data_IF_891537935150
#
_entry.id   IF_891537935150
#
_cell.length_a   1.000
_cell.length_b   1.000
_cell.length_c   1.000
_cell.angle_alpha   90.00
_cell.angle_beta   90.00
_cell.angle_gamma   90.00
#
_symmetry.space_group_name_H-M   'P 1'
#
loop_
_entity.id
_entity.type
_entity.pdbx_description
1 polymer ?
#
# COMPACT_ATOMS: atom_id res chain seq x y z
N UNK A 1 15.71 7.23 -11.66
CA UNK A 1 17.27 6.23 -11.72
C UNK A 1 16.80 4.73 -11.21
N UNK A 2 16.21 4.39 -10.83
CA UNK A 2 16.11 2.91 -11.04
C UNK A 2 15.31 2.39 -11.97
N UNK A 3 14.96 2.94 -12.75
CA UNK A 3 14.46 2.23 -14.01
C UNK A 3 15.12 1.83 -15.05
N UNK A 4 16.52 2.34 -14.81
CA UNK A 4 17.59 1.72 -15.77
C UNK A 4 18.25 0.75 -15.16
N UNK A 5 18.43 0.28 -13.92
CA UNK A 5 19.13 -0.23 -13.72
C UNK A 5 18.62 -1.29 -13.38
N UNK A 6 17.05 -1.85 -13.33
CA UNK A 6 16.57 -3.13 -13.54
C UNK A 6 16.82 -3.87 -14.75
N UNK A 7 16.46 -3.57 -15.91
CA UNK A 7 16.66 -4.10 -17.07
C UNK A 7 18.26 -4.82 -17.32
N UNK A 8 18.95 -4.13 -17.02
CA UNK A 8 20.55 -4.58 -16.79
C UNK A 8 20.83 -5.67 -15.95
N UNK A 9 20.52 -5.83 -15.41
CA UNK A 9 20.47 -6.80 -13.82
C UNK A 9 21.66 -6.35 -12.67
N UNK A 10 21.97 -4.77 -13.03
CA UNK A 10 22.90 -4.67 -12.10
C UNK A 10 22.30 -4.41 -10.55
N UNK A 11 21.10 -4.07 -10.72
CA UNK A 11 20.46 -4.01 -9.63
C UNK A 11 20.22 -5.30 -8.67
N UNK A 12 19.76 -6.26 -9.16
CA UNK A 12 19.78 -7.46 -8.82
C UNK A 12 21.30 -8.01 -8.02
N UNK A 13 22.26 -7.43 -8.75
CA UNK A 13 23.95 -7.81 -8.14
C UNK A 13 24.21 -6.50 -7.00
N UNK A 14 23.32 -5.32 -7.55
CA UNK A 14 23.40 -4.18 -6.09
C UNK A 14 22.75 -4.94 -4.87
N UNK A 15 21.51 -4.79 -4.99
CA UNK A 15 20.89 -5.66 -3.95
C UNK A 15 21.22 -6.92 -3.21
N UNK A 16 22.32 -7.33 -4.01
CA UNK A 16 23.01 -8.92 -3.02
C UNK A 16 23.77 -7.97 -2.39
N UNK A 17 24.93 -6.99 -2.76
CA UNK A 17 25.72 -6.68 -2.72
C UNK A 17 25.54 -5.62 -0.85
N UNK A 18 24.39 -5.05 -0.97
CA UNK A 18 24.50 -4.62 -0.06
C UNK A 18 24.04 -5.35 1.21
N UNK A 19 22.39 -6.23 0.48
CA UNK A 19 22.29 -7.47 1.47
C UNK A 19 23.47 -8.14 2.38
N UNK A 20 24.44 -8.83 1.76
CA UNK A 20 25.80 -9.20 2.00
C UNK A 20 26.78 -8.68 2.86
N UNK A 21 26.91 -7.15 2.17
CA UNK A 21 26.89 -5.93 3.33
C UNK A 21 26.01 -5.68 4.74
N UNK A 22 24.47 -6.03 5.14
CA UNK A 22 24.12 -5.73 5.85
C UNK A 22 24.79 -7.09 6.75
N UNK A 23 24.58 -8.33 6.49
CA UNK A 23 24.89 -9.26 7.06
C UNK A 23 26.40 -9.66 7.42
N UNK A 24 27.67 -8.69 6.96
CA UNK A 24 28.49 -8.52 7.68
C UNK A 24 28.51 -7.04 8.09
N UNK A 25 27.98 -6.81 8.27
CA UNK A 25 28.25 -5.41 9.06
C UNK A 25 28.29 -5.29 10.98
N UNK A 26 28.86 -4.75 11.69
CA UNK A 26 28.72 -4.86 12.53
C UNK A 26 27.69 -4.62 13.80
N UNK A 27 28.11 -5.23 15.05
CA UNK A 27 26.45 -5.32 16.04
C UNK A 27 26.59 -4.13 16.46
N UNK A 28 24.99 -3.95 16.42
CA UNK A 28 24.86 -2.45 17.36
C UNK A 28 24.24 -2.70 18.79
N UNK A 29 25.52 -2.18 19.71
CA UNK A 29 24.72 -2.43 21.15
C UNK A 29 24.05 -1.64 21.89
N UNK A 30 23.26 -0.48 21.04
CA UNK A 30 22.53 0.55 21.72
C UNK A 30 21.21 -0.41 22.00
N UNK A 31 20.29 -0.12 22.63
CA UNK A 31 18.74 -0.39 22.88
C UNK A 31 17.83 0.47 21.61
N UNK A 32 17.29 -0.14 21.27
CA UNK A 32 15.88 -0.13 20.04
C UNK A 32 14.81 -0.06 20.62
N UNK A 33 14.33 0.99 20.40
CA UNK A 33 12.71 1.04 21.43
C UNK A 33 11.71 0.49 20.33
N UNK A 34 10.86 -1.05 21.02
CA UNK A 34 9.95 -1.83 20.16
C UNK A 34 10.25 -2.55 19.65
N UNK A 35 12.17 -2.82 19.74
CA UNK A 35 12.63 -4.25 19.32
C UNK A 35 12.21 -5.72 19.89
N UNK A 36 12.05 -5.51 21.29
CA UNK A 36 11.32 -6.96 21.83
C UNK A 36 10.30 -7.34 20.63
N UNK A 37 9.08 -5.75 20.54
CA UNK A 37 8.04 -6.09 20.35
C UNK A 37 8.02 -6.66 18.69
N UNK A 38 8.99 -6.18 18.16
CA UNK A 38 9.08 -7.08 16.36
C UNK A 38 9.83 -8.18 17.11
N UNK A 39 10.44 -8.84 17.17
CA UNK A 39 10.79 -10.19 17.87
C UNK A 39 10.04 -10.96 17.73
N UNK A 40 8.71 -10.34 19.15
CA UNK A 40 7.84 -10.92 19.27
C UNK A 40 6.59 -11.28 17.87
N UNK A 41 6.60 -10.57 17.59
CA UNK A 41 5.48 -10.37 16.25
C UNK A 41 6.57 -11.73 14.80
N UNK A 42 7.82 -11.05 14.96
CA UNK A 42 8.23 -12.19 13.77
C UNK A 42 8.22 -13.49 14.28
N UNK A 43 8.49 -13.56 15.51
CA UNK A 43 7.83 -15.28 16.20
C UNK A 43 6.72 -15.69 16.14
N UNK A 44 5.65 -14.89 16.14
CA UNK A 44 4.53 -15.09 15.57
C UNK A 44 4.04 -15.51 14.11
N UNK A 45 4.60 -15.12 13.06
CA UNK A 45 4.92 -15.08 11.96
C UNK A 45 5.27 -16.68 10.82
N UNK A 46 6.20 -17.02 12.04
CA UNK A 46 6.87 -17.85 11.32
C UNK A 46 6.81 -19.39 11.99
N UNK A 47 6.68 -20.67 11.46
CA UNK A 47 6.70 -21.42 12.11
C UNK A 47 7.08 -22.36 13.22
N UNK A 48 6.32 -22.95 13.93
CA UNK A 48 6.85 -23.24 15.22
C UNK A 48 7.89 -24.29 15.21
N UNK A 49 9.47 -24.19 16.04
CA UNK A 49 10.59 -24.84 15.56
C UNK A 49 11.24 -24.17 14.58
N UNK A 50 11.29 -23.35 13.79
CA UNK A 50 12.33 -22.94 12.35
C UNK A 50 13.26 -22.08 12.92
N UNK A 51 12.81 -21.75 14.20
CA UNK A 51 13.95 -19.81 14.56
C UNK A 51 14.51 -20.68 16.09
N UNK A 52 15.84 -19.90 15.97
CA UNK A 52 16.78 -19.67 17.29
C UNK A 52 16.15 -18.33 17.88
N UNK A 53 15.96 -18.33 19.46
CA UNK A 53 15.64 -17.92 20.73
C UNK A 53 15.81 -16.14 20.15
N UNK A 54 17.36 -15.90 19.60
CA UNK A 54 17.70 -14.86 19.54
C UNK A 54 16.89 -14.80 17.67
N UNK A 55 15.79 -13.91 17.88
CA UNK A 55 15.78 -13.90 16.03
C UNK A 55 16.32 -13.09 15.29
N UNK A 56 16.75 -11.55 15.75
CA UNK A 56 16.97 -10.58 15.38
C UNK A 56 18.34 -9.92 15.20
N UNK A 57 19.03 -9.84 14.85
CA UNK A 57 20.84 -9.24 15.60
C UNK A 57 20.46 -7.67 14.56
N UNK A 58 20.28 -7.03 15.51
CA UNK A 58 20.52 -5.00 15.10
C UNK A 58 22.02 -5.08 14.84
N UNK A 59 22.38 -4.55 13.50
CA UNK A 59 23.28 -4.21 12.90
C UNK A 59 24.02 -2.76 12.39
N UNK A 60 25.00 -2.41 13.09
CA UNK A 60 25.00 -0.73 12.23
C UNK A 60 25.08 -0.64 11.01
N UNK A 61 24.35 -0.78 9.94
CA UNK A 61 24.46 -1.04 8.72
C UNK A 61 24.29 0.80 7.44
N UNK A 62 24.80 1.48 6.90
CA UNK A 62 25.17 2.60 6.18
C UNK A 62 23.84 3.38 5.35
N UNK A 63 23.47 1.90 4.71
CA UNK A 63 22.34 1.91 3.61
C UNK A 63 20.99 2.14 3.96
N UNK A 64 20.06 2.51 3.33
CA UNK A 64 18.58 2.95 3.21
C UNK A 64 17.96 1.26 3.41
N UNK A 65 18.14 0.70 1.87
CA UNK A 65 18.09 -0.97 1.88
C UNK A 65 19.31 -1.74 1.81
N UNK A 66 19.08 -3.20 1.62
CA UNK A 66 17.63 -3.96 2.81
C UNK A 66 17.74 -3.47 4.27
N UNK A 67 16.28 -3.19 4.74
CA UNK A 67 16.44 -2.56 5.90
C UNK A 67 16.40 -3.70 6.96
N UNK A 68 16.06 -5.32 6.71
CA UNK A 68 16.32 -6.29 7.27
C UNK A 68 16.51 -7.57 6.24
N UNK A 69 17.49 -8.05 6.55
CA UNK A 69 17.47 -9.31 5.87
C UNK A 69 17.94 -11.38 6.73
N UNK A 70 16.63 -11.85 5.97
CA UNK A 70 17.04 -13.21 6.65
C UNK A 70 18.00 -13.78 6.04
N UNK A 71 18.91 -14.50 7.00
CA UNK A 71 19.96 -15.36 7.04
C UNK A 71 19.35 -16.77 7.11
N UNK A 72 19.39 -17.60 5.86
CA UNK A 72 19.36 -18.97 6.07
C UNK A 72 20.19 -19.98 6.99
N UNK A 73 21.52 -19.78 6.83
CA UNK A 73 22.44 -20.41 7.37
C UNK A 73 22.60 -20.09 8.87
N UNK A 74 22.29 -18.60 9.31
CA UNK A 74 22.02 -18.82 11.00
C UNK A 74 20.68 -19.00 11.79
N UNK A 75 19.79 -18.74 10.51
CA UNK A 75 18.70 -19.18 11.05
C UNK A 75 18.11 -17.57 11.78
N UNK A 76 18.31 -16.79 11.52
CA UNK A 76 18.59 -15.20 12.00
C UNK A 76 18.09 -14.50 11.22
N UNK A 77 17.50 -12.87 11.64
CA UNK A 77 17.45 -12.21 10.61
C UNK A 77 18.87 -11.03 11.51
N UNK A 78 18.61 -10.19 10.29
CA UNK A 78 20.06 -8.98 10.10
C UNK A 78 19.46 -7.66 9.80
N UNK A 79 19.01 -6.67 11.30
CA UNK A 79 17.98 -5.41 10.87
C UNK A 79 19.55 -4.16 11.22
N UNK A 80 18.91 -3.65 10.43
CA UNK A 80 19.47 -2.33 10.31
C UNK A 80 19.33 -0.95 11.41
N UNK A 81 20.39 -0.69 12.24
CA UNK A 81 19.23 0.54 13.32
C UNK A 81 18.22 1.17 12.53
N UNK A 82 17.17 0.93 12.74
CA UNK A 82 15.85 1.74 12.56
C UNK A 82 16.14 3.66 12.67
N UNK A 83 15.92 4.36 11.71
CA UNK A 83 15.87 5.65 11.56
C UNK A 83 14.72 6.16 12.70
N UNK A 84 15.22 7.84 13.26
CA UNK A 84 14.54 7.92 14.03
C UNK A 84 13.35 8.52 13.39
N UNK A 85 12.11 8.68 14.03
CA UNK A 85 10.46 8.99 13.29
C UNK A 85 10.54 10.96 13.21
N UNK A 86 10.24 11.28 11.91
CA UNK A 86 10.16 12.22 11.83
C UNK A 86 8.83 13.29 12.50
N UNK A 87 8.18 12.25 12.13
CA UNK A 87 6.76 13.06 12.79
C UNK A 87 6.43 12.45 14.50
N UNK A 88 6.78 12.40 15.04
CA UNK A 88 6.34 11.73 16.52
C UNK A 88 8.05 12.29 17.45
N UNK A 89 8.03 13.42 18.17
CA UNK A 89 9.24 13.53 19.04
C UNK A 89 10.53 12.94 19.05
N UNK A 90 11.74 13.08 19.38
CA UNK A 90 12.92 12.11 19.17
C UNK A 90 13.38 11.12 20.59
N UNK A 91 12.21 11.69 21.48
CA UNK A 91 12.48 10.92 22.75
C UNK A 91 11.53 10.09 23.19
N UNK A 92 10.27 9.43 22.57
CA UNK A 92 9.31 8.58 23.31
C UNK A 92 9.58 7.13 22.34
N UNK A 93 10.78 6.86 21.43
CA UNK A 93 10.99 5.55 21.05
C UNK A 93 9.84 4.83 19.94
N UNK A 94 8.93 5.84 19.33
CA UNK A 94 8.57 5.91 18.19
C UNK A 94 8.39 4.38 17.41
N UNK A 95 7.68 3.09 17.90
CA UNK A 95 7.67 2.32 17.08
C UNK A 95 6.86 2.06 15.53
N UNK A 96 6.79 3.51 14.87
CA UNK A 96 6.73 3.73 13.82
C UNK A 96 7.41 2.92 12.70
N UNK A 97 8.53 2.73 12.33
CA UNK A 97 9.45 1.92 11.41
C UNK A 97 8.93 0.49 12.11
N UNK A 98 8.04 -0.57 12.86
CA UNK A 98 8.18 -1.57 13.43
C UNK A 98 7.46 -2.51 11.73
N UNK A 99 6.39 -1.93 11.17
CA UNK A 99 5.52 -2.23 10.52
C UNK A 99 6.08 -2.50 8.98
N UNK A 100 7.11 -1.55 8.67
CA UNK A 100 7.80 -1.74 7.27
C UNK A 100 8.73 -2.57 7.87
N UNK A 101 8.89 -2.39 9.03
CA UNK A 101 10.22 -3.84 8.70
C UNK A 101 9.55 -5.17 9.23
N UNK A 102 8.48 -5.23 10.07
CA UNK A 102 7.88 -6.45 9.97
C UNK A 102 7.62 -7.09 8.35
N UNK A 103 7.09 -6.19 7.12
CA UNK A 103 6.84 -6.82 5.56
C UNK A 103 8.05 -7.06 5.45
N UNK A 104 9.13 -5.91 5.49
CA UNK A 104 10.70 -6.39 4.97
C UNK A 104 10.71 -7.55 5.13
N UNK A 105 10.86 -7.77 6.47
CA UNK A 105 11.19 -9.34 7.23
C UNK A 105 10.70 -10.53 6.46
N UNK A 106 9.45 -9.98 6.25
CA UNK A 106 8.22 -11.47 5.39
C UNK A 106 9.26 -11.68 4.08
N UNK A 107 8.94 -10.42 3.58
CA UNK A 107 9.43 -10.54 1.97
C UNK A 107 10.81 -11.22 1.89
N UNK A 108 11.67 -11.00 3.06
CA UNK A 108 13.37 -11.56 2.90
C UNK A 108 12.96 -13.31 3.19
N UNK A 109 11.91 -13.51 4.20
CA UNK A 109 11.89 -14.81 4.04
C UNK A 109 11.62 -15.47 3.25
N UNK A 110 10.31 -14.96 2.53
CA UNK A 110 10.19 -15.59 1.45
C UNK A 110 10.58 -16.01 0.62
N UNK A 111 11.55 -15.02 0.00
CA UNK A 111 12.70 -14.79 -0.94
C UNK A 111 13.62 -16.18 -1.04
N UNK A 112 13.82 -16.51 0.42
CA UNK A 112 15.05 -17.24 0.99
C UNK A 112 14.54 -18.34 1.18
N UNK A 113 13.31 -19.05 2.05
CA UNK A 113 12.94 -20.54 1.99
C UNK A 113 12.67 -21.20 0.93
N UNK A 114 12.80 -22.06 0.79
CA UNK A 114 12.39 -23.54 0.20
C UNK A 114 11.06 -23.03 -0.19
N UNK A 115 10.81 -22.84 -1.86
CA UNK A 115 9.82 -23.06 -2.69
C UNK A 115 8.30 -24.00 -1.73
N UNK A 116 8.94 -24.68 -1.20
CA UNK A 116 7.55 -25.71 -0.87
C UNK A 116 6.95 -24.84 0.76
N UNK A 117 7.56 -24.21 1.44
CA UNK A 117 6.93 -23.66 2.21
C UNK A 117 6.14 -22.50 2.33
N UNK A 118 4.54 -22.62 2.19
CA UNK A 118 3.62 -21.65 2.03
C UNK A 118 3.92 -20.47 3.31
N UNK A 119 4.14 -19.07 2.84
CA UNK A 119 4.65 -18.34 3.81
C UNK A 119 3.21 -18.01 4.79
N UNK A 120 3.57 -16.95 5.81
CA UNK A 120 2.23 -16.94 6.14
C UNK A 120 1.32 -15.75 5.49
N UNK A 121 -0.25 -16.19 5.70
CA UNK A 121 -0.94 -15.70 5.51
C UNK A 121 -1.33 -14.08 5.54
N UNK A 122 -1.69 -13.23 4.91
CA UNK A 122 -1.89 -12.03 5.11
C UNK A 122 -2.63 -11.00 6.19
N UNK A 123 -3.27 -12.40 6.77
CA UNK A 123 -4.10 -12.17 8.20
C UNK A 123 -3.23 -12.30 9.20
N UNK A 124 -2.38 -13.00 8.88
CA UNK A 124 -1.24 -13.47 10.15
C UNK A 124 -0.15 -12.23 10.39
N UNK A 125 0.18 -11.65 9.02
CA UNK A 125 1.15 -10.72 9.12
C UNK A 125 0.15 -9.41 9.60
N UNK A 126 -1.50 -9.07 9.79
CA UNK A 126 -1.93 -8.04 9.99
C UNK A 126 -1.84 -8.33 11.75
N UNK A 127 -1.93 -9.51 11.85
CA UNK A 127 -2.34 -9.93 13.83
C UNK A 127 -0.67 -9.82 14.59
N UNK A 128 -0.19 -10.40 13.82
CA UNK A 128 1.55 -9.64 13.78
C UNK A 128 2.09 -8.02 14.00
N UNK A 129 1.27 -7.53 13.76
CA UNK A 129 1.26 -6.48 13.28
C UNK A 129 0.57 -5.36 14.72
N UNK A 130 -0.36 -5.85 14.74
CA UNK A 130 -1.62 -5.23 15.41
C UNK A 130 -0.79 -5.98 17.01
N UNK A 131 -0.20 -6.88 17.23
CA UNK A 131 0.22 -7.46 18.49
C UNK A 131 1.62 -6.81 18.43
N UNK A 132 1.71 -6.03 17.68
CA UNK A 132 3.64 -5.13 18.09
C UNK A 132 3.09 -3.91 18.11
N UNK A 133 1.87 -3.30 18.22
CA UNK A 133 1.10 -2.01 18.56
C UNK A 133 0.80 -1.86 20.01
N UNK A 134 -0.19 -3.49 20.04
CA UNK A 134 -0.61 -3.14 21.24
C UNK A 134 -0.30 -2.99 23.36
N UNK A 135 1.37 -3.38 22.43
CA UNK A 135 2.18 -3.63 24.31
C UNK A 135 1.35 -4.98 24.39
N UNK A 136 2.54 -5.06 25.66
CA UNK A 136 2.71 -6.17 26.33
C UNK A 136 0.79 -6.93 26.77
N UNK A 137 0.07 -6.80 26.31
CA UNK A 137 -1.90 -7.36 26.58
C UNK A 137 -1.22 -9.31 25.87
N UNK A 138 -0.92 -10.05 27.21
CA UNK A 138 -1.32 -11.54 26.31
C UNK A 138 -2.43 -11.00 25.59
N UNK A 139 -2.71 -10.96 24.36
CA UNK A 139 -3.52 -11.60 23.73
C UNK A 139 -3.49 -13.42 23.64
N UNK A 140 -5.08 -13.34 24.48
CA UNK A 140 -5.17 -14.89 24.92
C UNK A 140 -5.21 -15.74 23.34
N UNK A 141 -4.75 -17.12 23.41
CA UNK A 141 -4.33 -18.09 22.47
C UNK A 141 -5.89 -17.99 21.55
N UNK A 142 -5.99 -18.07 20.71
CA UNK A 142 -7.58 -18.09 19.69
C UNK A 142 -7.24 -19.48 19.12
N UNK A 143 -7.04 -19.77 20.35
CA UNK A 143 -7.67 -21.74 19.73
C UNK A 143 -9.18 -21.44 20.37
N UNK A 144 -10.33 -21.26 19.83
CA UNK A 144 -11.60 -21.12 20.33
C UNK A 144 -12.17 -20.12 19.28
N UNK A 145 -12.56 -20.43 18.11
CA UNK A 145 -14.19 -20.67 17.28
C UNK A 145 -14.29 -19.20 16.70
N UNK A 146 -13.51 -18.21 16.72
CA UNK A 146 -14.36 -16.83 16.00
C UNK A 146 -13.35 -16.82 14.81
N UNK A 147 -14.48 -17.52 13.65
CA UNK A 147 -13.67 -17.86 12.53
C UNK A 147 -15.18 -17.00 11.31
N UNK A 148 -16.32 -16.64 12.91
CA UNK A 148 -17.57 -16.59 12.40
C UNK A 148 -18.31 -14.73 11.56
N UNK A 149 -17.36 -14.11 11.74
CA UNK A 149 -17.93 -12.60 11.51
C UNK A 149 -17.58 -12.43 10.40
N UNK A 150 -15.62 -12.15 9.77
CA UNK A 150 -15.57 -11.51 8.89
C UNK A 150 -15.45 -12.21 7.79
N UNK A 151 -15.66 -13.62 7.54
CA UNK A 151 -15.69 -14.63 6.46
C UNK A 151 -16.78 -14.66 5.59
N UNK A 152 -18.07 -13.66 5.78
CA UNK A 152 -19.28 -13.54 5.30
C UNK A 152 -19.19 -12.67 3.65
N UNK A 153 -17.83 -12.16 3.78
CA UNK A 153 -18.13 -10.87 2.30
C UNK A 153 -17.21 -11.42 1.33
N UNK A 154 -16.01 -12.96 1.47
CA UNK A 154 -15.50 -13.11 0.04
C UNK A 154 -15.70 -14.50 -0.69
N UNK A 155 -17.00 -15.06 -0.45
CA UNK A 155 -16.88 -16.10 -1.46
C UNK A 155 -18.55 -16.39 -1.97
N UNK A 156 -19.04 -15.57 -2.32
CA UNK A 156 -20.24 -15.77 -3.69
C UNK A 156 -19.56 -15.48 -5.05
N UNK A 157 -19.54 -16.49 -5.60
CA UNK A 157 -19.21 -16.15 -7.12
C UNK A 157 -18.68 -17.61 -7.86
N UNK A 158 -18.48 -18.28 -7.59
CA UNK A 158 -18.19 -19.25 -8.67
C UNK A 158 -19.19 -20.50 -8.90
N UNK A 159 -19.61 -20.74 -9.57
CA UNK A 159 -20.92 -21.57 -10.27
C UNK A 159 -19.52 -22.57 -11.14
N UNK A 160 -19.88 -23.70 -10.54
CA UNK A 160 -19.17 -25.17 -11.44
C UNK A 160 -20.21 -25.31 -12.01
N UNK A 161 -19.92 -25.75 -12.81
CA UNK A 161 -20.24 -26.26 -14.29
C UNK A 161 -19.76 -28.29 -14.83
N UNK A 162 -19.87 -29.00 -15.54
CA UNK A 162 -19.62 -30.08 -15.10
C UNK A 162 -18.97 -30.47 -16.27
N UNK A 163 -17.56 -31.17 -16.42
CA UNK A 163 -17.06 -32.61 -17.31
C UNK A 163 -17.30 -32.50 -19.13
N UNK A 164 -16.69 -32.35 -19.55
CA UNK A 164 -16.39 -32.55 -20.97
C UNK A 164 -14.78 -33.03 -21.33
N UNK A 165 -14.86 -34.61 -20.87
CA UNK A 165 -14.11 -35.87 -21.24
C UNK A 165 -13.68 -35.69 -23.01
N UNK A 166 -12.93 -35.18 -23.68
CA UNK A 166 -12.59 -35.49 -24.77
C UNK A 166 -10.89 -36.12 -25.18
N UNK A 167 -10.77 -36.79 -24.94
CA UNK A 167 -9.79 -38.05 -25.69
C UNK A 167 -9.29 -37.61 -27.18
N UNK A 168 -8.23 -37.86 -27.52
CA UNK A 168 -7.67 -37.63 -28.80
C UNK A 168 -6.50 -37.52 -28.83
N UNK A 169 -5.79 -39.12 -29.06
CA UNK A 169 -4.57 -39.77 -28.90
C UNK A 169 -3.59 -39.56 -30.47
N UNK A 170 -2.40 -39.66 -30.83
CA UNK A 170 -1.64 -39.39 -31.52
C UNK A 170 -1.12 -38.48 -33.00
N UNK A 171 -0.17 -38.13 -32.85
CA UNK A 171 0.89 -38.19 -34.07
C UNK A 171 2.17 -37.21 -34.26
N UNK A 172 3.43 -37.53 -33.98
CA UNK A 172 4.78 -36.78 -34.01
C UNK A 172 4.99 -35.93 -35.36
N UNK A 173 5.02 -35.17 -35.31
CA UNK A 173 6.42 -34.62 -36.38
C UNK A 173 7.50 -33.41 -35.92
N UNK A 174 8.64 -33.71 -35.52
CA UNK A 174 9.85 -33.02 -35.85
C UNK A 174 9.75 -31.62 -36.13
N UNK A 175 10.06 -30.30 -34.92
CA UNK A 175 11.34 -29.41 -36.07
C UNK A 175 10.75 -27.91 -35.43
N UNK A 176 12.33 -27.48 -34.66
CA UNK A 176 12.65 -26.67 -34.64
C UNK A 176 12.57 -25.41 -33.44
N UNK A 177 13.21 -25.04 -32.45
CA UNK A 177 12.86 -23.85 -32.06
C UNK A 177 12.72 -22.37 -31.93
N UNK A 178 12.22 -21.59 -32.69
CA UNK A 178 11.36 -20.44 -32.69
C UNK A 178 11.69 -19.27 -31.49
N UNK A 179 12.77 -18.74 -31.05
CA UNK A 179 12.99 -18.05 -30.10
C UNK A 179 11.81 -16.80 -29.66
N UNK A 180 11.04 -16.35 -29.37
CA UNK A 180 9.58 -15.76 -29.56
C UNK A 180 10.16 -14.48 -28.17
N UNK A 181 10.82 -13.36 -29.24
CA UNK A 181 11.02 -12.55 -28.03
C UNK A 181 10.09 -11.34 -27.61
N UNK A 182 9.65 -11.89 -27.03
CA UNK A 182 8.40 -10.82 -25.67
C UNK A 182 8.83 -9.62 -25.66
N UNK A 183 8.69 -8.93 -26.78
CA UNK A 183 9.26 -7.43 -26.76
C UNK A 183 7.26 -6.50 -25.71
N UNK A 184 7.69 -6.45 -24.17
CA UNK A 184 6.93 -5.79 -23.75
C UNK A 184 7.31 -3.94 -23.65
N UNK A 185 6.49 -3.08 -24.16
CA UNK A 185 6.66 -1.67 -24.31
C UNK A 185 5.67 -1.36 -23.07
N UNK A 186 6.39 -0.88 -22.14
CA UNK A 186 5.44 0.03 -20.77
C UNK A 186 6.37 1.07 -21.30
N UNK A 187 6.02 2.49 -21.62
CA UNK A 187 6.43 3.73 -21.29
C UNK A 187 5.85 4.33 -20.34
N UNK A 188 5.72 4.49 -19.19
CA UNK A 188 4.96 5.88 -18.67
C UNK A 188 6.11 6.75 -17.87
N UNK A 189 5.24 7.97 -18.26
CA UNK A 189 7.21 9.05 -18.05
C UNK A 189 6.68 10.22 -16.85
N UNK A 190 6.96 9.91 -15.81
CA UNK A 190 6.00 11.36 -14.92
C UNK A 190 7.35 12.63 -15.43
N UNK A 191 5.89 13.71 -15.37
CA UNK A 191 6.77 14.92 -15.76
C UNK A 191 6.99 15.24 -14.42
N UNK A 192 8.08 16.08 -13.76
CA UNK A 192 8.32 16.64 -12.72
C UNK A 192 7.72 18.45 -12.97
N UNK A 193 7.02 18.91 -12.53
CA UNK A 193 6.37 20.10 -12.95
C UNK A 193 7.33 21.12 -11.88
N UNK A 194 7.81 22.63 -12.38
CA UNK A 194 8.75 23.19 -11.64
C UNK A 194 8.01 23.67 -10.61
N UNK A 195 9.13 24.53 -9.64
CA UNK A 195 8.64 25.52 -8.97
C UNK A 195 8.27 26.59 -9.20
N UNK A 196 7.38 27.29 -8.35
CA UNK A 196 6.82 29.14 -8.50
C UNK A 196 5.58 29.26 -9.00
N UNK A 197 4.24 29.01 -8.69
CA UNK A 197 4.02 30.49 -8.84
C UNK A 197 2.71 30.85 -7.05
N UNK A 198 3.65 31.92 -6.38
CA UNK A 198 2.84 32.24 -5.30
C UNK A 198 1.16 32.49 -5.77
N UNK A 199 0.24 32.59 -4.67
CA UNK A 199 -1.24 32.86 -4.85
C UNK A 199 -1.86 32.31 -3.49
N UNK A 200 -1.39 33.62 -2.71
CA UNK A 200 -2.41 33.88 -1.56
C UNK A 200 -4.00 33.44 -1.82
N UNK A 201 -4.75 32.52 -1.77
CA UNK A 201 -5.63 32.25 -1.29
C UNK A 201 -5.93 31.67 0.40
N UNK A 202 -6.48 32.42 0.62
CA UNK A 202 -6.85 32.60 2.20
C UNK A 202 -8.47 31.60 2.34
N UNK A 203 -8.41 30.22 3.45
CA UNK A 203 -9.93 30.10 3.42
C UNK A 203 -10.97 30.88 3.71
N UNK A 204 -12.10 31.02 3.44
CA UNK A 204 -12.98 32.30 4.15
C UNK A 204 -13.40 31.42 5.57
N UNK A 205 -12.99 32.06 6.88
CA UNK A 205 -13.40 31.60 7.89
C UNK A 205 -14.37 31.85 7.83
N UNK A 206 -15.51 30.96 8.16
CA UNK A 206 -17.47 31.29 8.08
C UNK A 206 -17.37 30.74 9.30
N UNK A 207 -16.70 31.68 10.20
CA UNK A 207 -17.42 31.66 11.64
C UNK A 207 -18.76 32.38 11.80
N UNK A 208 -20.24 31.14 11.63
CA UNK A 208 -21.21 31.46 11.82
C UNK A 208 -21.91 31.29 13.32
N UNK A 209 -21.36 32.13 14.60
CA UNK A 209 -21.52 32.17 15.45
C UNK A 209 -22.45 32.88 15.66
N UNK A 210 -23.75 31.98 14.87
CA UNK A 210 -25.31 32.37 15.31
C UNK A 210 -25.57 32.38 17.14
N UNK A 211 -25.24 33.55 17.97
CA UNK A 211 -25.56 33.77 18.95
C UNK A 211 -27.14 34.32 18.81
N UNK A 212 -28.05 33.33 19.14
CA UNK A 212 -29.30 33.28 19.55
C UNK A 212 -29.52 34.01 20.91
N UNK A 213 -30.17 35.36 21.27
CA UNK A 213 -30.53 35.72 22.50
C UNK A 213 -31.17 34.57 23.28
N UNK A 214 -30.67 34.12 24.17
CA UNK A 214 -31.23 33.46 25.35
C UNK A 214 -31.89 34.78 26.41
N UNK A 215 -33.18 34.74 25.96
CA UNK A 215 -34.35 35.32 26.28
C UNK A 215 -34.34 34.67 28.13
N UNK A 216 -33.84 34.90 29.10
CA UNK A 216 -34.22 34.36 30.22
C UNK A 216 -35.86 34.72 30.97
N UNK A 217 -36.68 35.13 30.22
CA UNK A 217 -38.32 35.16 31.07
C UNK A 217 -38.18 34.03 32.34
N UNK A 218 -37.49 34.73 33.23
CA UNK A 218 -38.14 33.99 34.93
C UNK A 218 -39.34 34.30 35.02
N UNK A 219 -40.39 33.90 34.81
CA UNK A 219 -41.48 33.94 35.11
C UNK A 219 -41.73 32.83 36.41
N UNK A 220 -41.87 33.12 37.38
CA UNK A 220 -42.07 32.29 38.57
C UNK A 220 -43.68 32.36 38.64
N UNK A 221 -43.94 31.09 37.91
CA UNK A 221 -45.59 30.98 37.61
C UNK A 221 -45.29 29.61 39.03
N UNK A 222 -46.22 30.13 40.15
CA UNK A 222 -46.27 29.07 41.38
C UNK A 222 -46.75 27.58 40.90
N UNK A 223 -46.13 26.46 41.29
CA UNK A 223 -46.06 25.22 40.82
C UNK A 223 -47.53 24.80 41.44
N UNK A 224 -48.55 24.80 41.19
CA UNK A 224 -49.79 23.83 41.43
C UNK A 224 -49.37 22.29 42.04
N UNK A 225 -49.77 21.78 43.12
CA UNK A 225 -49.66 20.33 43.64
C UNK A 225 -49.60 19.13 42.80
N UNK A 226 -48.32 18.59 42.34
CA UNK A 226 -48.32 17.26 41.59
C UNK A 226 -49.04 16.38 42.26
N UNK A 227 -50.35 15.78 41.47
CA UNK A 227 -50.78 14.21 41.55
C UNK A 227 -49.85 13.12 41.35
N UNK A 228 -49.41 12.33 42.09
CA UNK A 228 -48.53 11.07 41.99
C UNK A 228 -48.78 10.54 39.98
N UNK A 229 -49.56 11.10 39.61
CA UNK A 229 -49.68 10.33 38.02
C UNK A 229 -49.52 10.87 36.89
N UNK A 230 -48.81 12.61 37.63
CA UNK A 230 -48.06 12.92 36.39
C UNK A 230 -46.61 12.80 36.55
N UNK A 231 -46.01 11.88 37.14
CA UNK A 231 -44.89 11.81 37.10
C UNK A 231 -44.82 10.48 35.39
N UNK A 232 -45.81 9.72 35.48
CA UNK A 232 -45.72 8.70 34.26
C UNK A 232 -46.18 9.31 32.73
N UNK A 233 -46.85 10.16 33.03
CA UNK A 233 -47.19 11.34 31.33
C UNK A 233 -45.92 12.05 31.15
N UNK A 234 -44.70 12.60 32.48
CA UNK A 234 -43.92 13.26 31.59
C UNK A 234 -42.76 12.66 31.43
N UNK A 235 -42.79 11.22 32.32
CA UNK A 235 -41.46 10.26 31.26
C UNK A 235 -41.95 9.88 29.71
N UNK A 236 -43.01 9.48 29.64
CA UNK A 236 -43.33 9.12 27.90
C UNK A 236 -43.60 10.37 27.09
N UNK A 237 -43.50 11.69 27.75
CA UNK A 237 -43.44 12.84 26.68
C UNK A 237 -41.80 12.85 26.24
N UNK A 238 -41.21 13.11 27.22
CA UNK A 238 -39.55 13.00 27.74
C UNK A 238 -38.95 12.34 26.77
N UNK A 239 -39.27 10.51 26.32
CA UNK A 239 -38.88 9.37 25.63
C UNK A 239 -39.38 10.19 24.38
N UNK A 240 -40.60 10.14 24.21
CA UNK A 240 -41.11 10.56 22.90
C UNK A 240 -40.16 11.57 22.32
N UNK A 241 -40.13 13.29 22.85
CA UNK A 241 -39.07 13.58 22.27
C UNK A 241 -37.95 13.56 22.53
N UNK A 242 -36.95 12.88 23.14
CA UNK A 242 -35.44 12.32 22.80
C UNK A 242 -35.84 11.29 21.48
N UNK A 243 -37.07 10.48 21.19
CA UNK A 243 -37.13 9.59 20.33
C UNK A 243 -37.31 10.54 18.90
N UNK A 244 -38.12 11.33 18.96
CA UNK A 244 -37.99 12.63 17.83
C UNK A 244 -36.42 13.48 17.54
N UNK A 245 -36.01 13.27 18.78
CA UNK A 245 -34.40 14.26 18.27
C UNK A 245 -33.79 13.24 17.43
N UNK A 246 -33.57 12.27 18.09
CA UNK A 246 -32.71 11.29 17.35
C UNK A 246 -32.94 11.05 15.82
N UNK A 247 -34.10 10.78 16.05
CA UNK A 247 -35.15 10.77 14.38
C UNK A 247 -34.18 12.10 13.58
N UNK A 248 -34.37 12.98 14.20
CA UNK A 248 -33.84 14.13 12.95
C UNK A 248 -32.84 14.03 13.03
N UNK A 249 -32.18 13.63 13.77
CA UNK A 249 -30.49 13.61 14.00
C UNK A 249 -29.91 12.62 12.86
N UNK A 250 -30.58 11.88 12.73
CA UNK A 250 -30.38 10.75 11.95
C UNK A 250 -30.51 11.10 10.79
N UNK A 251 -31.92 12.18 10.31
CA UNK A 251 -32.59 12.44 8.94
C UNK A 251 -31.28 13.39 8.52
N UNK A 252 -30.84 14.13 9.58
CA UNK A 252 -29.79 15.30 9.18
C UNK A 252 -28.53 14.38 8.77
N UNK A 253 -27.85 13.25 9.20
CA UNK A 253 -26.46 12.89 8.91
C UNK A 253 -27.31 11.74 7.72
N UNK A 254 -28.21 11.42 7.29
CA UNK A 254 -28.44 10.73 6.02
C UNK A 254 -28.28 11.78 4.57
N UNK A 255 -28.87 13.06 4.94
CA UNK A 255 -29.25 14.24 3.71
C UNK A 255 -27.45 14.71 3.66
N UNK A 256 -26.72 14.62 4.55
CA UNK A 256 -25.20 14.80 4.48
C UNK A 256 -24.61 13.79 3.96
N UNK A 257 -24.44 12.10 4.79
CA UNK A 257 -24.02 11.63 3.68
C UNK A 257 -24.60 11.30 2.61
N UNK A 258 -25.72 11.61 1.62
CA UNK A 258 -26.43 11.79 0.21
C UNK A 258 -25.58 12.82 -0.48
N UNK A 259 -24.84 13.56 -0.05
CA UNK A 259 -24.79 15.18 -0.17
C UNK A 259 -23.35 14.84 -0.52
N UNK A 260 -22.64 14.07 0.37
CA UNK A 260 -21.40 13.84 -0.43
C UNK A 260 -20.92 12.07 -0.81
N UNK A 261 -22.18 11.81 -0.77
CA UNK A 261 -21.96 10.51 -2.17
C UNK A 261 -22.02 10.83 -4.20
N UNK A 262 -23.32 12.22 -3.77
CA UNK A 262 -22.93 13.17 -5.04
C UNK A 262 -22.08 13.82 -5.59
N UNK A 263 -21.03 14.09 -4.35
CA UNK A 263 -19.46 15.16 -4.55
C UNK A 263 -18.61 13.97 -4.61
N UNK A 264 -18.38 12.90 -3.97
CA UNK A 264 -17.58 11.71 -4.26
C UNK A 264 -17.71 11.34 -6.20
N UNK A 265 -19.17 11.13 -6.29
CA UNK A 265 -19.22 10.59 -8.02
C UNK A 265 -18.63 11.74 -8.70
N UNK A 266 -19.10 12.92 -8.21
CA UNK A 266 -18.73 13.87 -9.59
C UNK A 266 -17.27 13.96 -9.41
N UNK A 267 -16.49 13.88 -8.33
CA UNK A 267 -14.96 13.94 -8.38
C UNK A 267 -14.53 12.38 -9.07
N UNK A 268 -14.83 11.10 -9.03
CA UNK A 268 -14.61 10.30 -9.61
C UNK A 268 -14.97 10.53 -10.90
N UNK A 269 -16.20 10.97 -11.89
CA UNK A 269 -16.16 11.39 -13.15
C UNK A 269 -15.25 12.24 -13.37
N UNK A 270 -14.73 13.14 -13.07
CA UNK A 270 -14.14 14.20 -13.31
C UNK A 270 -12.43 13.42 -13.54
N UNK A 271 -12.07 12.81 -12.38
CA UNK A 271 -10.74 11.88 -12.69
C UNK A 271 -10.59 10.76 -13.69
N UNK A 272 -11.92 10.04 -14.48
CA UNK A 272 -12.02 9.46 -14.83
C UNK A 272 -11.95 10.12 -16.71
N UNK A 273 -12.50 11.36 -16.42
CA UNK A 273 -12.27 12.39 -17.82
C UNK A 273 -10.92 12.85 -17.83
N UNK A 274 -10.17 12.76 -16.70
CA UNK A 274 -8.43 13.73 -16.62
C UNK A 274 -7.55 12.16 -17.46
N UNK A 275 -8.14 11.21 -17.18
CA UNK A 275 -7.52 9.58 -17.18
C UNK A 275 -7.19 9.15 -18.83
N UNK A 276 -8.76 9.57 -19.64
CA UNK A 276 -8.94 9.40 -20.78
C UNK A 276 -8.26 10.58 -21.68
N UNK A 277 -8.00 11.63 -21.45
CA UNK A 277 -7.11 13.04 -22.22
C UNK A 277 -6.03 12.34 -21.72
N UNK A 278 -5.15 11.98 -20.74
CA UNK A 278 -3.98 11.44 -20.19
C UNK A 278 -3.41 10.30 -21.36
N UNK A 279 -4.41 9.22 -21.50
CA UNK A 279 -4.34 8.36 -22.52
C UNK A 279 -4.53 8.81 -24.30
N UNK A 280 -5.20 9.82 -24.38
CA UNK A 280 -5.29 10.25 -25.56
C UNK A 280 -3.41 10.75 -25.53
N UNK A 281 -3.27 12.16 -24.88
CA UNK A 281 -2.04 12.46 -25.15
C UNK A 281 -0.76 11.53 -25.55
N UNK A 282 -0.47 10.30 -24.36
CA UNK A 282 0.02 9.51 -24.50
C UNK A 282 0.14 8.86 -25.94
N UNK A 283 -1.21 8.69 -26.33
CA UNK A 283 -1.08 8.00 -27.30
C UNK A 283 -0.75 8.84 -28.81
N UNK A 284 -1.02 9.88 -28.77
CA UNK A 284 -0.58 11.07 -29.59
C UNK A 284 1.08 11.24 -29.70
N UNK A 285 1.76 11.45 -28.48
CA UNK A 285 3.10 11.04 -28.42
C UNK A 285 3.89 9.97 -28.84
N UNK A 286 3.06 8.80 -28.62
CA UNK A 286 3.79 7.54 -29.20
C UNK A 286 3.97 7.72 -30.42
N UNK A 287 2.50 7.95 -31.38
CA UNK A 287 2.53 8.21 -32.99
C UNK A 287 4.06 9.18 -33.33
N UNK A 288 3.60 10.39 -32.40
CA UNK A 288 5.26 11.69 -32.70
C UNK A 288 6.02 10.72 -32.99
N UNK A 289 6.82 9.59 -31.91
CA UNK A 289 7.84 9.19 -31.83
C UNK A 289 8.02 8.15 -32.51
N UNK A 290 6.94 7.12 -33.16
CA UNK A 290 7.52 6.39 -34.01
C UNK A 290 7.55 7.10 -35.74
N UNK A 291 6.67 8.15 -35.76
CA UNK A 291 7.28 9.29 -37.12
C UNK A 291 8.40 9.89 -36.94
N UNK A 292 9.17 9.92 -35.59
CA UNK A 292 10.60 10.58 -35.31
C UNK A 292 11.77 9.03 -36.00
N UNK A 293 11.28 8.50 -35.60
CA UNK A 293 12.06 7.06 -35.83
C UNK A 293 12.03 6.81 -37.19
N UNK A 294 10.91 6.59 -37.18
CA UNK A 294 11.34 6.33 -38.89
C UNK A 294 11.82 7.71 -40.22
N UNK A 295 11.86 8.67 -39.42
CA UNK A 295 12.52 9.98 -40.20
C UNK A 295 14.01 9.60 -40.16
N UNK A 296 14.75 8.91 -39.08
CA UNK A 296 15.62 8.64 -38.46
C UNK A 296 16.26 7.34 -38.91
N UNK A 297 15.55 6.12 -39.38
CA UNK A 297 15.55 4.62 -40.22
C UNK A 297 15.97 5.39 -41.37
N UNK A 298 15.10 6.33 -42.08
CA UNK A 298 15.54 7.06 -43.74
C UNK A 298 16.78 7.63 -44.11
N UNK A 299 17.00 8.57 -42.91
CA UNK A 299 18.15 9.20 -42.67
C UNK A 299 19.24 8.62 -42.56
N UNK A 300 19.37 7.42 -41.74
CA UNK A 300 20.52 6.54 -41.81
C UNK A 300 20.58 5.61 -42.93
N UNK A 301 19.85 5.22 -43.50
CA UNK A 301 19.79 4.37 -45.16
C UNK A 301 20.17 5.63 -45.98
N UNK A 302 19.92 6.72 -46.54
CA UNK A 302 21.11 7.59 -47.20
C UNK A 302 21.87 7.62 -46.77
N UNK A 303 22.39 8.36 -45.50
CA UNK A 303 23.85 8.16 -44.87
C UNK A 303 24.38 6.93 -45.39
N UNK A 304 24.37 5.21 -45.20
CA UNK A 304 24.42 3.69 -45.68
C UNK A 304 24.76 4.01 -46.95
N UNK A 305 23.86 4.18 -47.80
CA UNK A 305 23.81 4.42 -48.92
C UNK A 305 25.33 5.02 -49.66
N UNK A 306 25.04 6.30 -49.38
CA UNK A 306 26.16 7.31 -49.50
C UNK A 306 27.06 6.64 -49.05
N UNK A 307 27.53 6.44 -48.03
CA UNK A 307 29.33 5.69 -47.88
C UNK A 307 29.61 4.32 -48.65
N UNK A 308 28.56 3.33 -49.12
CA UNK A 308 28.70 2.39 -50.00
C UNK A 308 29.32 3.21 -50.91
N UNK A 309 28.47 3.84 -51.60
CA UNK A 309 29.15 4.43 -53.10
C UNK A 309 30.55 5.07 -53.11
N UNK A 310 30.70 5.71 -52.27
CA UNK A 310 32.59 6.42 -51.71
C UNK A 310 33.26 5.19 -52.22
N UNK A 311 33.10 4.30 -51.19
CA UNK A 311 33.61 2.97 -50.70
C UNK A 311 34.31 2.11 -51.80
N UNK A 312 33.10 2.28 -53.19
CA UNK A 312 33.18 1.56 -54.46
C UNK A 312 34.03 2.08 -55.58
N UNK A 313 33.51 4.35 -55.61
CA UNK A 313 34.74 4.70 -56.38
C UNK A 313 36.15 4.63 -55.71
N UNK A 314 36.77 4.29 -54.67
CA UNK A 314 38.18 4.39 -54.18
C UNK A 314 38.73 2.97 -54.55
N UNK A 315 37.70 1.98 -54.97
CA UNK A 315 38.12 0.55 -55.27
C UNK A 315 38.86 0.83 -56.81
N UNK A 316 38.61 1.55 -57.72
CA UNK A 316 38.57 1.44 -59.16
C UNK A 316 39.85 2.17 -59.62
N UNK A 317 40.16 3.53 -59.03
CA UNK A 317 41.27 4.23 -58.84
C UNK A 317 42.94 3.74 -58.71
#
# INVERSE_FOLDING_TARGET
MSKILHPSGAYSRIHHHVEKSLLRAPAYNGEVPGLVRLQSAIKSLLPPGSIDPELVNVVNHKYSTPKIAWNPKAKKFYMRVPERCAEHAPGDGCPCWVGPYLFSAMDSWKEKSHSKTKGPSRSAICRAFIHCMDGEGEVPPINGHVSIILQDYADEGLVSGPDSESDSDVAASDQTPTRQRRISASSERTLSAPHQLAGKVSPPASSVDARFPQVSIKQAMAVPPRSNLSGLFNGVIDLCQRGLQEAATFEAQSSSLQTEGVNNEAIIKELRAQTTRQDEEIRHLRAQLDLKDAELGYTRGLLTAKWADDTGKRAVA
#
